data_IF_103422150180
#
_entry.id   IF_103422150180
#
_cell.length_a   1.000
_cell.length_b   1.000
_cell.length_c   1.000
_cell.angle_alpha   90.00
_cell.angle_beta   90.00
_cell.angle_gamma   90.00
#
_symmetry.space_group_name_H-M   'P 1'
#
loop_
_entity.id
_entity.type
_entity.pdbx_description
1 polymer ?
#
# COMPACT_ATOMS: atom_id res chain seq x y z
N UNK A 1 -4.93 -8.04 -3.81
CA UNK A 1 -5.23 -7.01 -4.60
C UNK A 1 -4.03 -5.90 -4.91
N UNK A 2 -3.58 -4.68 -5.84
CA UNK A 2 -3.02 -4.12 -5.96
C UNK A 2 -3.34 -2.59 -6.45
N UNK A 3 -1.99 -2.15 -5.69
CA UNK A 3 -2.74 -0.29 -5.41
C UNK A 3 -1.48 0.04 -5.82
N UNK A 4 -1.18 1.75 -6.29
CA UNK A 4 -0.39 2.33 -6.72
C UNK A 4 -0.27 3.75 -6.33
N UNK A 5 0.94 3.75 -5.24
CA UNK A 5 1.62 4.66 -3.94
C UNK A 5 1.35 6.14 -5.26
N UNK A 6 0.55 6.98 -4.41
CA UNK A 6 0.93 8.62 -4.95
C UNK A 6 2.34 9.18 -4.39
N UNK A 7 2.35 10.02 -4.93
CA UNK A 7 3.41 10.93 -4.83
C UNK A 7 3.73 11.44 -3.15
N UNK A 8 4.86 11.19 -2.55
CA UNK A 8 4.46 10.96 -0.85
C UNK A 8 4.03 10.48 0.00
N UNK A 9 3.29 8.96 -0.81
CA UNK A 9 2.35 8.13 0.12
C UNK A 9 3.32 6.99 0.50
N UNK A 10 3.58 7.09 1.91
CA UNK A 10 3.67 5.94 2.78
C UNK A 10 3.22 4.81 2.83
N UNK A 11 3.96 3.33 2.95
CA UNK A 11 3.72 2.11 3.42
C UNK A 11 2.85 2.32 4.61
N UNK A 12 2.81 3.28 5.44
CA UNK A 12 1.89 3.70 6.93
C UNK A 12 0.87 3.77 6.62
N UNK A 13 0.33 5.03 5.49
CA UNK A 13 -0.53 5.63 4.67
C UNK A 13 -1.42 4.89 4.40
N UNK A 14 -0.91 4.10 3.33
CA UNK A 14 -1.96 3.20 2.64
C UNK A 14 -2.54 2.25 3.53
N UNK A 15 -1.52 1.61 4.17
CA UNK A 15 -2.26 0.43 5.37
C UNK A 15 -3.46 1.21 6.33
N UNK A 16 -2.88 1.87 6.64
CA UNK A 16 -4.43 3.06 7.33
C UNK A 16 -5.16 2.86 6.46
N UNK A 17 -5.12 3.21 5.27
CA UNK A 17 -6.25 3.62 4.02
C UNK A 17 -6.78 2.54 4.01
N UNK A 18 -6.24 1.52 3.61
CA UNK A 18 -6.90 -0.33 3.00
C UNK A 18 -7.56 -0.88 4.02
N UNK A 19 -6.29 -0.98 5.40
CA UNK A 19 -6.88 -1.89 5.88
C UNK A 19 -7.61 -1.12 7.80
N UNK A 20 -7.27 0.19 8.03
CA UNK A 20 -7.54 1.00 9.33
C UNK A 20 -6.62 0.85 10.25
N UNK A 21 -5.32 -0.06 10.15
CA UNK A 21 -4.45 -0.02 11.14
C UNK A 21 -3.33 -0.42 10.09
N UNK A 22 -1.81 -0.56 11.11
CA UNK A 22 -0.74 -0.77 10.23
C UNK A 22 0.17 -1.91 11.21
N UNK A 23 -0.51 -2.23 12.30
CA UNK A 23 0.08 -3.15 12.89
C UNK A 23 -0.15 -4.47 12.49
N UNK A 24 1.01 -5.64 12.28
CA UNK A 24 0.72 -6.81 11.35
C UNK A 24 0.64 -6.74 10.19
N UNK A 25 -0.25 -5.56 9.70
CA UNK A 25 -0.47 -5.74 8.24
C UNK A 25 1.02 -5.37 7.48
N UNK A 26 1.65 -4.22 7.89
CA UNK A 26 2.86 -3.48 7.21
C UNK A 26 3.76 -5.08 6.96
N UNK A 27 4.06 -5.80 8.00
CA UNK A 27 4.85 -7.55 8.16
C UNK A 27 4.46 -8.19 6.98
N UNK A 28 2.86 -8.20 6.71
CA UNK A 28 2.40 -9.28 5.96
C UNK A 28 2.41 -8.29 4.24
N UNK A 29 2.55 -7.24 4.30
CA UNK A 29 2.83 -6.21 2.85
C UNK A 29 3.89 -6.83 2.75
N UNK A 30 4.87 -6.09 2.82
CA UNK A 30 6.06 -6.78 3.26
C UNK A 30 7.15 -8.26 3.18
N UNK A 31 6.42 -8.90 3.07
CA UNK A 31 6.49 -10.21 2.60
C UNK A 31 5.64 -10.49 1.77
N UNK A 32 4.66 -10.08 1.11
CA UNK A 32 4.42 -9.86 -0.07
C UNK A 32 4.69 -9.17 -1.35
N UNK A 33 5.75 -8.36 -0.83
CA UNK A 33 6.30 -7.39 -1.93
C UNK A 33 7.62 -7.07 -1.29
N UNK A 34 8.33 -8.79 -1.97
CA UNK A 34 9.97 -8.35 -1.22
C UNK A 34 10.42 -6.90 -2.31
N UNK A 35 11.35 -6.12 -1.59
CA UNK A 35 11.95 -4.32 -2.38
C UNK A 35 11.04 -3.35 -2.26
N UNK A 36 9.70 -3.46 -1.53
CA UNK A 36 9.30 -2.35 -1.03
C UNK A 36 10.04 -1.53 0.30
N UNK A 37 10.52 -2.65 1.16
CA UNK A 37 11.09 -2.12 2.20
C UNK A 37 12.43 -1.27 2.14
N UNK A 38 13.07 -1.53 0.99
CA UNK A 38 14.11 -1.10 0.09
C UNK A 38 14.28 0.60 -0.28
N UNK A 39 12.65 0.90 -0.69
CA UNK A 39 12.41 2.05 -1.15
C UNK A 39 11.99 2.67 -0.08
N UNK A 40 11.91 2.94 1.22
CA UNK A 40 12.10 3.62 2.05
C UNK A 40 10.72 3.94 2.54
N UNK A 41 10.96 4.93 3.65
CA UNK A 41 9.39 5.33 3.75
C UNK A 41 8.47 6.02 3.38
N UNK A 42 9.04 6.44 2.36
CA UNK A 42 7.82 7.09 1.19
C UNK A 42 8.08 6.32 0.04
N UNK A 43 7.15 6.03 -0.14
CA UNK A 43 6.78 5.25 -1.94
C UNK A 43 7.07 6.43 -2.74
N UNK A 44 7.70 6.33 -3.95
CA UNK A 44 7.67 6.74 -5.38
C UNK A 44 6.78 6.75 -5.61
N UNK A 45 5.81 7.78 -6.37
CA UNK A 45 4.97 7.81 -7.47
C UNK A 45 4.24 6.67 -8.43
N UNK A 46 3.70 6.11 -7.99
CA UNK A 46 3.55 4.88 -9.58
C UNK A 46 3.80 3.53 -8.81
N UNK A 47 4.62 3.40 -7.24
CA UNK A 47 4.79 2.22 -7.06
C UNK A 47 3.66 1.39 -6.95
N UNK A 48 3.89 0.04 -7.58
CA UNK A 48 2.63 -1.22 -7.17
C UNK A 48 3.44 -2.04 -5.88
N UNK A 49 1.94 -1.20 -5.41
CA UNK A 49 2.18 -2.54 -3.26
C UNK A 49 0.90 -3.36 -3.87
N UNK A 50 1.15 -4.74 -3.60
CA UNK A 50 0.49 -5.46 -3.59
C UNK A 50 -0.11 -5.83 -2.30
N UNK A 51 -1.44 -5.48 -2.21
CA UNK A 51 -2.12 -5.74 -0.91
C UNK A 51 -2.74 -7.15 -0.36
N UNK A 52 -2.02 -7.77 0.23
CA UNK A 52 -2.87 -9.43 0.92
C UNK A 52 -4.57 -9.07 1.08
N UNK A 53 -5.00 -9.94 0.93
CA UNK A 53 -6.30 -9.93 1.50
C UNK A 53 -5.70 -10.29 2.91
N UNK A 54 -6.01 -9.11 3.92
CA UNK A 54 -6.10 -8.83 5.34
C UNK A 54 -7.59 -8.55 5.39
N UNK A 55 -8.25 -9.78 6.24
CA UNK A 55 -9.78 -9.29 6.14
C UNK A 55 -9.95 -8.07 6.92
N UNK A 56 -10.22 -7.05 6.13
CA UNK A 56 -10.63 -6.01 6.38
C UNK A 56 -11.26 -5.57 4.71
N UNK A 57 -12.73 -4.51 5.20
CA UNK A 57 -12.98 -4.27 4.15
C UNK A 57 -12.67 -3.48 2.66
N UNK A 58 -12.86 -3.78 1.76
CA UNK A 58 -11.83 -3.34 0.61
C UNK A 58 -12.54 -1.80 0.82
N UNK A 59 -11.39 -0.64 0.88
CA UNK A 59 -11.70 0.69 0.56
C UNK A 59 -11.57 1.21 -1.28
N UNK A 60 -12.27 1.30 -1.50
CA UNK A 60 -12.06 1.94 -3.20
C UNK A 60 -10.90 2.02 -3.64
N UNK A 61 -11.06 1.57 -4.85
CA UNK A 61 -10.02 1.49 -5.92
C UNK A 61 -9.69 2.89 -6.16
N UNK A 62 -8.34 3.23 -6.04
CA UNK A 62 -7.87 4.19 -6.30
C UNK A 62 -7.91 5.11 -7.76
N UNK A 63 -9.25 5.33 -8.08
CA UNK A 63 -9.20 5.75 -9.77
C UNK A 63 -7.90 6.56 -10.19
N UNK A 64 -6.95 6.27 -11.10
CA UNK A 64 -6.35 7.40 -11.40
C UNK A 64 -6.66 7.31 -13.07
N UNK A 65 -7.27 8.47 -12.59
CA UNK A 65 -7.81 9.60 -14.17
C UNK A 65 -6.87 10.22 -14.57
N UNK A 66 -5.44 9.99 -15.19
CA UNK A 66 -4.50 10.79 -15.99
C UNK A 66 -5.10 11.54 -17.23
N UNK A 67 -5.07 12.85 -17.24
CA UNK A 67 -4.89 13.17 -18.80
C UNK A 67 -3.72 13.22 -18.99
#
# INVERSE_FOLDING_TARGET
>A
MKTFALQGDTLDAICVRYYGRTEGVVETVLAANPGLAELGAVLPHGTAVELPDVQTAPVAETVNLWE
#
